data_IF_331994763816
#
_entry.id   IF_331994763816
#
_cell.length_a   1.000
_cell.length_b   1.000
_cell.length_c   1.000
_cell.angle_alpha   90.00
_cell.angle_beta   90.00
_cell.angle_gamma   90.00
#
_symmetry.space_group_name_H-M   'P 1'
#
loop_
_entity.id
_entity.type
_entity.pdbx_description
1 polymer ?
#
# COMPACT_ATOMS: atom_id res chain seq x y z
N UNK A 1 -2.36 -15.32 9.14
CA UNK A 1 -3.82 -15.33 8.23
C UNK A 1 -4.12 -15.94 7.16
N UNK A 2 -3.87 -17.36 7.50
CA UNK A 2 -4.55 -18.20 6.60
C UNK A 2 -5.74 -18.00 5.97
N UNK A 3 -7.01 -17.87 6.69
CA UNK A 3 -8.04 -17.49 6.46
C UNK A 3 -8.77 -17.03 5.75
N UNK A 4 -7.77 -16.07 4.79
CA UNK A 4 -8.07 -15.07 3.90
C UNK A 4 -7.25 -14.91 3.01
N UNK A 5 -6.17 -16.02 2.67
CA UNK A 5 -5.43 -15.88 1.46
C UNK A 5 -6.17 -16.42 0.01
N UNK A 6 -6.98 -17.62 0.22
CA UNK A 6 -7.37 -17.92 -0.51
C UNK A 6 -8.30 -16.87 -1.54
N UNK A 7 -9.03 -16.06 -0.82
CA UNK A 7 -9.35 -14.63 -1.51
C UNK A 7 -8.85 -14.07 -1.73
N UNK A 8 -7.68 -13.76 -1.28
CA UNK A 8 -6.23 -12.93 -1.92
C UNK A 8 -5.61 -13.16 -3.09
N UNK A 9 -5.11 -13.93 -3.07
CA UNK A 9 -4.62 -15.33 -3.84
C UNK A 9 -5.92 -14.86 -5.37
N UNK A 10 -7.06 -16.01 -5.01
CA UNK A 10 -8.31 -15.78 -5.80
C UNK A 10 -8.70 -14.60 -6.65
N UNK A 11 -8.58 -13.70 -6.00
CA UNK A 11 -8.52 -12.07 -6.61
C UNK A 11 -7.75 -11.50 -7.42
N UNK A 12 -6.43 -11.90 -6.73
CA UNK A 12 -5.19 -11.69 -7.74
C UNK A 12 -5.89 -12.60 -9.33
N UNK A 13 -5.77 -13.75 -9.16
CA UNK A 13 -5.86 -14.35 -10.31
C UNK A 13 -7.22 -14.38 -10.99
N UNK A 14 -7.97 -13.65 -10.70
CA UNK A 14 -9.25 -13.27 -11.44
C UNK A 14 -8.90 -11.50 -11.99
N UNK A 15 -8.42 -10.99 -10.97
CA UNK A 15 -8.87 -9.40 -11.70
C UNK A 15 -7.16 -9.10 -12.43
N UNK A 16 -6.20 -9.62 -12.28
CA UNK A 16 -4.90 -9.42 -12.60
C UNK A 16 -4.40 -10.79 -13.25
N UNK A 17 -5.18 -11.29 -14.27
CA UNK A 17 -4.63 -12.82 -14.65
C UNK A 17 -2.99 -12.77 -15.17
N UNK A 18 -2.26 -11.36 -16.06
CA UNK A 18 -1.72 -11.22 -16.73
C UNK A 18 -0.19 -10.96 -15.91
N UNK A 19 -0.41 -10.82 -14.38
CA UNK A 19 0.62 -10.10 -13.71
C UNK A 19 1.03 -11.66 -12.80
N UNK A 20 2.52 -11.93 -13.36
CA UNK A 20 3.07 -12.63 -12.32
C UNK A 20 3.27 -12.45 -10.59
N UNK A 21 2.40 -13.22 -10.07
CA UNK A 21 2.42 -13.29 -8.37
C UNK A 21 3.70 -14.14 -7.59
N UNK A 22 3.94 -13.41 -6.94
CA UNK A 22 5.11 -13.66 -6.05
C UNK A 22 4.78 -13.17 -4.47
N UNK A 23 4.67 -14.16 -3.83
CA UNK A 23 4.39 -14.18 -2.29
C UNK A 23 6.05 -14.05 -1.15
N UNK A 24 6.30 -13.32 -0.39
CA UNK A 24 7.20 -13.51 0.86
C UNK A 24 6.63 -13.75 1.90
N UNK A 25 7.53 -15.30 2.12
CA UNK A 25 6.74 -15.94 3.57
C UNK A 25 7.54 -16.19 4.47
N UNK A 26 7.54 -16.81 5.40
CA UNK A 26 8.32 -17.18 6.87
C UNK A 26 8.42 -18.43 6.66
N UNK A 27 7.33 -19.29 6.02
CA UNK A 27 7.69 -20.24 5.89
C UNK A 27 6.83 -21.13 4.67
N UNK A 28 7.93 -21.72 3.56
CA UNK A 28 6.97 -22.63 2.32
C UNK A 28 5.39 -23.43 2.90
N UNK A 29 4.68 -22.80 1.86
CA UNK A 29 3.22 -23.52 2.48
C UNK A 29 2.48 -24.23 0.90
N UNK A 30 1.85 -25.22 0.55
CA UNK A 30 1.50 -26.07 -0.36
C UNK A 30 0.00 -25.19 -0.76
N UNK A 31 -0.43 -24.46 0.31
CA UNK A 31 -1.87 -24.20 0.04
C UNK A 31 -2.03 -22.40 -0.43
N UNK A 32 -0.76 -22.02 -0.77
CA UNK A 32 -0.52 -20.82 -1.74
C UNK A 32 0.17 -21.08 -3.40
N UNK A 33 -1.42 -20.58 -3.77
CA UNK A 33 -0.46 -21.00 -6.02
C UNK A 33 -0.36 -19.95 -6.74
N UNK A 34 0.75 -19.51 -6.13
CA UNK A 34 1.94 -18.50 -6.24
C UNK A 34 3.17 -19.06 -6.17
N UNK A 35 4.15 -17.92 -6.84
CA UNK A 35 5.80 -18.13 -6.57
C UNK A 35 5.97 -18.01 -4.97
N UNK A 36 6.56 -18.52 -4.64
CA UNK A 36 6.89 -18.22 -2.59
C UNK A 36 8.32 -17.94 -2.70
N UNK A 37 8.95 -16.91 -1.81
CA UNK A 37 10.19 -16.66 -1.49
C UNK A 37 10.29 -16.86 -0.03
N UNK A 38 11.36 -17.53 0.67
CA UNK A 38 11.04 -18.11 2.42
C UNK A 38 12.12 -16.97 2.50
N UNK A 39 11.69 -16.15 3.51
CA UNK A 39 12.57 -15.33 4.08
C UNK A 39 12.93 -15.77 5.97
N UNK A 40 14.41 -15.88 5.94
CA UNK A 40 14.42 -15.36 7.14
C UNK A 40 14.15 -15.09 8.84
N UNK A 41 13.54 -15.42 9.57
CA UNK A 41 13.35 -14.34 10.77
C UNK A 41 14.36 -14.13 11.26
N UNK A 42 15.66 -14.22 11.23
CA UNK A 42 16.70 -13.87 12.30
C UNK A 42 17.32 -12.84 11.64
N UNK A 43 16.92 -12.40 10.67
CA UNK A 43 17.15 -10.80 9.43
C UNK A 43 15.94 -9.83 10.38
N UNK A 44 16.61 -8.68 10.19
CA UNK A 44 15.71 -7.44 10.53
C UNK A 44 14.36 -7.16 9.09
N UNK A 45 14.05 -6.82 9.30
CA UNK A 45 12.30 -6.31 8.88
C UNK A 45 13.57 -5.79 7.32
N UNK A 46 13.96 -4.67 7.09
CA UNK A 46 14.59 -4.82 5.64
C UNK A 46 15.31 -5.25 5.31
N UNK A 47 15.84 -6.12 5.86
CA UNK A 47 17.03 -7.12 5.44
C UNK A 47 16.27 -8.34 4.65
N UNK A 48 15.42 -9.01 5.50
CA UNK A 48 14.36 -9.80 5.30
C UNK A 48 13.90 -9.43 3.74
N UNK A 49 13.00 -8.39 3.68
CA UNK A 49 12.39 -7.77 2.38
C UNK A 49 13.48 -7.77 1.39
N UNK A 50 14.93 -7.20 1.53
CA UNK A 50 15.86 -6.74 0.89
C UNK A 50 16.71 -8.28 0.14
N UNK A 51 16.46 -9.61 0.97
CA UNK A 51 16.74 -10.97 0.36
C UNK A 51 15.82 -11.32 -0.34
N UNK A 52 14.66 -11.06 -0.26
CA UNK A 52 13.31 -11.53 -0.59
C UNK A 52 13.41 -10.78 -2.35
N UNK A 53 13.62 -9.49 -2.26
CA UNK A 53 13.64 -8.72 -3.60
C UNK A 53 15.00 -8.78 -4.62
N UNK A 54 15.74 -10.16 -3.90
CA UNK A 54 17.26 -10.11 -4.71
C UNK A 54 16.82 -11.41 -5.18
N UNK A 55 15.37 -12.45 -4.93
CA UNK A 55 15.34 -14.06 -5.61
C UNK A 55 14.32 -13.58 -6.34
N UNK A 56 13.69 -12.13 -7.12
CA UNK A 56 12.73 -11.76 -7.67
C UNK A 56 13.49 -11.36 -8.96
N UNK A 57 13.20 -11.99 -9.96
CA UNK A 57 14.04 -11.79 -11.37
C UNK A 57 13.62 -10.03 -12.10
N UNK A 58 12.16 -10.10 -11.83
CA UNK A 58 11.74 -8.84 -12.88
C UNK A 58 12.20 -7.69 -12.41
N UNK A 59 12.32 -6.74 -12.94
CA UNK A 59 13.24 -5.40 -12.71
C UNK A 59 12.49 -4.52 -12.29
N UNK A 60 11.05 -4.53 -12.69
CA UNK A 60 9.79 -3.88 -12.05
C UNK A 60 8.93 -4.84 -11.33
N UNK A 61 8.29 -4.19 -9.88
CA UNK A 61 7.85 -4.68 -9.32
C UNK A 61 6.55 -4.02 -8.99
N UNK A 62 5.26 -4.88 -8.41
CA UNK A 62 4.16 -4.43 -7.81
C UNK A 62 4.24 -4.54 -6.47
N UNK A 63 4.15 -3.84 -5.62
CA UNK A 63 4.38 -3.65 -4.23
C UNK A 63 2.88 -3.55 -3.36
N UNK A 64 2.68 -4.67 -2.99
CA UNK A 64 0.78 -4.98 -2.10
C UNK A 64 1.48 -5.76 -0.86
N UNK A 65 0.70 -5.64 -0.19
CA UNK A 65 -0.21 -6.35 1.23
C UNK A 65 -1.08 -7.07 1.26
N UNK A 66 -0.83 -8.42 1.85
CA UNK A 66 -2.18 -9.56 1.48
C UNK A 66 -3.21 -9.45 1.94
N UNK A 67 -3.51 -7.92 2.52
CA UNK A 67 -5.16 -7.79 2.45
C UNK A 67 -5.58 -6.76 1.53
N UNK A 68 -4.50 -6.53 0.52
CA UNK A 68 -5.08 -5.31 -0.43
C UNK A 68 -6.00 -6.46 -1.82
N UNK A 69 -7.20 -6.19 -1.00
CA UNK A 69 -8.00 -7.35 -2.26
C UNK A 69 -8.36 -6.65 -3.81
N UNK A 70 -7.99 -7.12 -5.04
CA UNK A 70 -8.13 -6.41 -6.14
C UNK A 70 -10.13 -6.70 -6.17
N UNK A 71 -11.19 -6.01 -6.26
CA UNK A 71 -12.20 -6.28 -6.29
C UNK A 71 -13.00 -6.10 -7.76
N UNK A 72 -12.08 -5.28 -8.75
CA UNK A 72 -12.36 -5.37 -9.99
C UNK A 72 -10.91 -5.48 -10.81
N UNK A 73 -11.18 -5.79 -12.33
CA UNK A 73 -9.69 -5.67 -13.09
C UNK A 73 -9.50 -4.43 -13.33
N UNK A 74 -8.05 -4.88 -13.34
CA UNK A 74 -6.22 -3.65 -13.26
C UNK A 74 -7.02 -2.80 -14.55
N UNK A 75 -6.75 -1.72 -15.13
CA UNK A 75 -6.51 -1.23 -16.42
C UNK A 75 -4.82 -1.58 -16.77
N UNK A 76 -4.61 -2.51 -17.71
CA UNK A 76 -3.40 -3.03 -17.94
C UNK A 76 -2.59 -1.93 -19.10
N UNK A 77 -3.38 -1.14 -19.45
CA UNK A 77 -2.86 0.02 -20.86
C UNK A 77 -1.90 1.29 -19.49
N UNK A 78 -2.90 1.50 -18.85
CA UNK A 78 -2.39 2.28 -17.62
C UNK A 78 -1.02 2.22 -16.57
N UNK A 79 -1.34 0.68 -16.33
CA UNK A 79 -0.24 0.12 -16.08
C UNK A 79 0.85 0.13 -16.82
N UNK A 80 0.84 -0.38 -18.38
CA UNK A 80 1.73 -0.06 -19.09
C UNK A 80 2.18 1.19 -19.01
N UNK A 81 1.62 2.19 -19.22
CA UNK A 81 1.60 3.51 -19.14
C UNK A 81 2.74 3.81 -18.40
N UNK A 82 2.61 3.91 -17.00
CA UNK A 82 3.50 3.97 -15.72
C UNK A 82 4.70 2.80 -15.95
N UNK A 83 4.74 2.04 -16.09
CA UNK A 83 5.83 1.36 -16.37
C UNK A 83 7.14 2.19 -17.38
N UNK A 84 6.16 2.45 -18.53
CA UNK A 84 7.14 3.31 -19.52
C UNK A 84 7.43 4.46 -19.20
N UNK A 85 6.76 5.23 -18.55
CA UNK A 85 7.63 6.49 -17.26
C UNK A 85 8.72 5.77 -16.77
N UNK A 86 8.02 4.52 -16.00
CA UNK A 86 9.49 4.76 -14.92
C UNK A 86 10.48 4.33 -15.92
N UNK A 87 10.77 3.66 -16.88
CA UNK A 87 11.68 3.17 -17.66
C UNK A 87 12.14 3.78 -18.40
N UNK A 88 11.50 5.50 -18.44
CA UNK A 88 12.36 6.26 -19.72
C UNK A 88 12.48 7.58 -19.07
N UNK A 89 12.23 7.95 -18.10
CA UNK A 89 12.30 8.99 -16.82
C UNK A 89 13.05 8.65 -16.15
N UNK A 90 14.17 8.77 -16.07
CA UNK A 90 15.32 8.62 -14.47
C UNK A 90 14.95 9.42 -13.79
N UNK A 91 14.09 10.51 -13.30
CA UNK A 91 13.95 11.31 -12.39
C UNK A 91 12.56 10.49 -11.69
N UNK A 92 11.89 9.25 -12.17
CA UNK A 92 10.73 8.31 -11.71
C UNK A 92 11.24 6.88 -11.22
N UNK A 93 11.19 6.91 -10.06
CA UNK A 93 11.30 5.58 -9.64
C UNK A 93 10.73 5.12 -8.87
N UNK A 94 9.19 5.37 -8.98
CA UNK A 94 8.05 4.64 -8.38
C UNK A 94 6.53 5.18 -9.24
N UNK A 95 5.42 4.70 -9.06
CA UNK A 95 4.28 5.45 -9.11
C UNK A 95 3.52 4.46 -8.24
N UNK A 96 2.57 5.24 -7.20
CA UNK A 96 1.92 4.92 -6.40
C UNK A 96 0.26 4.59 -6.94
N UNK A 97 -0.57 3.75 -7.05
CA UNK A 97 -1.52 3.48 -7.65
C UNK A 97 -2.53 3.60 -6.78
N UNK A 98 -3.04 4.90 -6.27
CA UNK A 98 -3.88 5.51 -6.43
C UNK A 98 -3.59 7.19 -5.20
N UNK A 99 -4.17 7.49 -5.21
CA UNK A 99 -4.21 9.34 -4.06
C UNK A 99 -4.18 8.75 -2.45
N UNK A 100 -3.17 8.45 -1.73
CA UNK A 100 -3.52 8.25 -0.31
C UNK A 100 -2.19 8.87 0.06
N UNK A 101 -2.63 10.16 0.57
CA UNK A 101 -1.88 10.92 1.79
C UNK A 101 -1.55 9.90 3.03
N UNK A 102 -0.25 9.89 3.41
CA UNK A 102 0.10 8.89 4.77
C UNK A 102 -1.15 9.58 5.55
N UNK A 103 -1.36 8.55 6.37
CA UNK A 103 -2.62 8.70 7.60
C UNK A 103 -2.17 7.81 8.53
N UNK A 104 -1.42 8.19 9.64
CA UNK A 104 -1.63 7.89 10.79
C UNK A 104 -2.72 7.35 12.11
N UNK A 105 -3.95 7.72 11.46
CA UNK A 105 -5.25 7.91 11.95
C UNK A 105 -5.47 7.13 12.95
N UNK A 106 -5.25 5.32 12.73
CA UNK A 106 -5.43 4.31 13.38
C UNK A 106 -4.96 4.99 14.46
N UNK A 107 -4.00 6.05 15.14
CA UNK A 107 -3.56 6.20 16.35
C UNK A 107 -4.49 7.17 17.44
N UNK A 108 -5.36 7.74 16.38
CA UNK A 108 -6.31 8.56 17.00
C UNK A 108 -7.88 8.12 17.11
N UNK A 109 -8.52 8.67 18.26
CA UNK A 109 -9.89 8.15 18.32
C UNK A 109 -10.53 9.52 17.57
N UNK A 110 -11.93 9.28 17.52
CA UNK A 110 -13.31 9.62 16.48
C UNK A 110 -13.20 11.02 17.05
N UNK A 111 -12.68 11.09 18.49
CA UNK A 111 -13.22 12.27 19.61
C UNK A 111 -11.93 13.49 18.68
N UNK A 112 -11.00 12.95 19.09
CA UNK A 112 -9.35 13.74 18.42
C UNK A 112 -9.80 13.79 16.88
N UNK A 113 -10.50 12.79 15.91
CA UNK A 113 -10.44 13.57 14.95
C UNK A 113 -11.47 14.73 14.94
N UNK A 114 -12.82 14.47 15.42
CA UNK A 114 -13.56 15.27 15.40
C UNK A 114 -13.35 16.86 16.12
N UNK A 115 -12.66 16.84 17.10
CA UNK A 115 -11.53 17.74 17.61
C UNK A 115 -11.38 18.77 16.28
N UNK A 116 -10.29 18.15 15.54
CA UNK A 116 -9.72 18.76 14.60
C UNK A 116 -10.08 19.10 13.34
N UNK A 117 -11.46 18.35 13.20
CA UNK A 117 -12.50 18.93 12.07
C UNK A 117 -13.33 20.22 12.72
N UNK A 118 -13.66 20.15 14.19
CA UNK A 118 -14.24 21.49 14.36
C UNK A 118 -12.95 22.80 14.50
N UNK A 119 -11.54 22.43 14.63
CA UNK A 119 -10.89 23.24 14.45
C UNK A 119 -10.60 23.44 12.77
N UNK A 120 -11.09 23.05 12.02
CA UNK A 120 -10.34 23.04 10.57
C UNK A 120 -8.75 23.22 10.44
N UNK A 121 -8.25 22.17 11.53
CA UNK A 121 -7.00 21.55 11.19
C UNK A 121 -6.41 20.36 10.83
N UNK A 122 -7.20 19.71 10.14
CA UNK A 122 -7.09 18.62 9.51
C UNK A 122 -6.20 18.67 8.56
N UNK A 123 -6.52 19.74 7.61
CA UNK A 123 -5.28 20.06 6.59
C UNK A 123 -3.41 20.18 6.86
N UNK A 124 -3.45 20.37 8.27
CA UNK A 124 -2.10 20.43 8.89
C UNK A 124 -1.54 18.67 9.03
N UNK A 125 -2.30 17.99 9.23
CA UNK A 125 -1.66 16.51 9.27
C UNK A 125 -1.44 15.92 7.89
N UNK A 126 -2.33 15.93 6.75
CA UNK A 126 -2.41 15.59 6.04
C UNK A 126 -2.03 15.68 4.23
N UNK A 127 -1.74 17.17 4.45
CA UNK A 127 -1.35 17.53 3.07
C UNK A 127 -0.06 17.23 2.31
N UNK A 128 0.79 16.76 3.18
CA UNK A 128 2.78 17.10 2.86
C UNK A 128 2.64 16.27 1.71
N UNK A 129 2.61 14.63 1.72
CA UNK A 129 3.22 13.57 1.04
C UNK A 129 2.73 13.32 -0.15
N UNK A 130 1.55 14.13 -0.83
CA UNK A 130 1.24 14.05 -2.38
C UNK A 130 0.67 15.46 -2.82
N UNK A 131 1.76 15.94 -3.78
CA UNK A 131 1.85 17.37 -4.11
C UNK A 131 0.50 17.64 -5.13
N UNK A 132 -0.02 18.34 -5.86
CA UNK A 132 -0.50 19.06 -6.46
C UNK A 132 -0.40 19.53 -8.05
N UNK A 133 1.26 18.88 -7.89
CA UNK A 133 2.06 19.07 -9.40
C UNK A 133 1.92 18.43 -10.12
N UNK A 134 1.28 18.59 -11.13
CA UNK A 134 1.06 17.79 -12.69
C UNK A 134 2.16 17.35 -13.39
N UNK A 135 2.54 16.11 -13.25
CA UNK A 135 2.90 15.06 -14.32
C UNK A 135 2.88 15.15 -15.69
N UNK A 136 1.39 14.30 -15.28
CA UNK A 136 0.61 14.43 -16.76
C UNK A 136 -0.93 14.94 -16.52
N UNK A 137 -1.78 14.43 -16.92
CA UNK A 137 -3.63 14.60 -17.05
C UNK A 137 -4.23 13.53 -15.73
N UNK A 138 -3.21 12.42 -15.50
CA UNK A 138 -3.63 11.85 -13.98
C UNK A 138 -2.39 11.19 -13.41
N UNK A 139 -1.37 11.47 -13.42
CA UNK A 139 -0.09 11.72 -12.55
C UNK A 139 0.50 13.12 -12.10
N UNK A 140 0.74 12.42 -10.97
CA UNK A 140 1.21 14.02 -10.23
C UNK A 140 2.35 13.49 -8.97
N UNK A 141 3.37 14.43 -8.94
CA UNK A 141 4.52 14.20 -7.90
C UNK A 141 3.88 13.52 -6.64
N UNK A 142 4.90 13.00 -6.08
CA UNK A 142 4.63 12.92 -4.75
C UNK A 142 5.02 13.51 -3.69
N UNK A 143 5.95 14.15 -4.66
CA UNK A 143 6.70 15.24 -4.04
C UNK A 143 6.87 16.18 -5.32
N UNK A 144 6.88 17.84 -5.08
CA UNK A 144 7.28 19.02 -6.08
C UNK A 144 8.59 18.86 -6.54
N UNK A 145 8.93 18.71 -7.35
CA UNK A 145 10.03 18.58 -7.82
C UNK A 145 11.91 18.99 -7.66
N UNK A 146 11.28 20.21 -6.70
CA UNK A 146 11.88 21.66 -6.64
C UNK A 146 12.27 21.83 -5.09
N UNK A 147 11.56 21.07 -4.42
CA UNK A 147 11.67 20.87 -2.89
C UNK A 147 12.51 20.17 -2.48
N UNK A 148 13.56 20.88 -2.02
CA UNK A 148 14.85 19.17 -0.82
C UNK A 148 14.43 18.69 0.31
N UNK A 149 13.00 19.34 0.84
CA UNK A 149 12.93 19.07 2.15
C UNK A 149 11.32 19.39 2.54
N UNK A 150 10.31 18.92 1.83
CA UNK A 150 8.69 18.97 2.67
C UNK A 150 8.02 17.80 2.55
N UNK A 151 7.89 17.19 3.90
CA UNK A 151 7.19 15.97 4.15
C UNK A 151 7.89 14.50 5.24
N UNK A 152 6.64 14.22 5.49
CA UNK A 152 7.75 13.44 6.64
C UNK A 152 7.03 12.29 6.14
N UNK A 153 6.47 11.64 4.78
CA UNK A 153 5.87 10.68 4.69
C UNK A 153 5.73 10.13 3.47
N UNK A 154 6.82 10.56 2.69
CA UNK A 154 6.86 10.08 1.18
C UNK A 154 7.05 8.97 0.60
N UNK A 155 7.26 8.05 1.99
CA UNK A 155 7.13 6.39 1.60
C UNK A 155 5.60 5.77 2.08
N UNK A 156 5.05 5.08 1.32
CA UNK A 156 3.76 4.18 1.57
C UNK A 156 4.10 3.02 1.21
N UNK A 157 3.03 1.89 2.31
CA UNK A 157 3.05 0.92 2.02
C UNK A 157 1.53 0.49 1.52
N UNK A 158 1.15 1.10 0.28
CA UNK A 158 0.41 0.78 -0.67
C UNK A 158 0.43 0.25 -1.94
N UNK A 159 -0.07 0.01 -3.10
CA UNK A 159 -0.06 -0.47 -3.90
C UNK A 159 0.58 0.46 -5.05
N UNK A 160 2.22 0.08 -5.28
CA UNK A 160 3.12 0.66 -5.76
C UNK A 160 3.83 -0.04 -7.47
N UNK A 161 4.22 0.58 -7.75
CA UNK A 161 4.83 -0.20 -9.18
C UNK A 161 6.17 0.67 -9.19
N UNK A 162 7.49 -0.02 -8.83
CA UNK A 162 8.64 0.31 -8.44
C UNK A 162 9.32 -0.24 -9.50
N UNK A 163 11.15 0.81 -9.65
CA UNK A 163 11.88 -0.12 -9.82
C UNK A 163 12.65 -0.40 -8.55
N UNK A 164 12.63 -2.12 -8.79
CA UNK A 164 13.11 -3.16 -7.79
C UNK A 164 14.40 -2.43 -7.07
N UNK A 165 15.34 -1.91 -8.27
CA UNK A 165 16.95 -1.64 -7.59
C UNK A 165 16.90 -0.17 -6.87
N UNK A 166 15.79 0.75 -7.02
CA UNK A 166 15.59 1.84 -5.99
C UNK A 166 14.98 1.61 -4.87
N UNK A 167 14.20 0.41 -4.97
CA UNK A 167 13.66 0.00 -3.51
C UNK A 167 14.46 -0.78 -2.94
N UNK A 168 15.43 -1.45 -3.32
CA UNK A 168 16.12 -2.34 -2.51
C UNK A 168 17.14 -1.14 -2.35
N UNK A 169 17.67 0.22 -2.67
CA UNK A 169 18.52 0.73 -2.38
C UNK A 169 18.13 1.65 -1.34
N UNK A 170 16.63 1.55 -1.09
CA UNK A 170 15.49 2.83 -0.10
C UNK A 170 15.42 1.87 1.26
N UNK A 171 15.25 0.49 0.97
CA UNK A 171 15.48 -0.41 1.92
C UNK A 171 16.53 -0.71 2.60
N UNK A 172 17.75 -0.41 1.83
CA UNK A 172 19.26 -0.65 2.43
C UNK A 172 19.55 1.07 3.44
N UNK A 173 19.21 1.95 2.77
CA UNK A 173 19.05 3.04 3.81
C UNK A 173 18.46 3.12 4.69
N UNK A 174 16.96 2.39 4.29
CA UNK A 174 15.91 2.97 6.05
C UNK A 174 16.46 1.95 7.31
N UNK A 175 17.36 0.40 6.52
CA UNK A 175 17.21 -0.30 7.64
C UNK A 175 16.66 -0.61 9.02
N UNK A 176 15.71 -0.87 8.45
CA UNK A 176 14.42 -1.00 9.63
C UNK A 176 14.53 -2.26 10.34
N UNK A 177 14.50 -2.21 11.72
CA UNK A 177 14.45 -3.37 12.40
C UNK A 177 12.66 -4.26 12.26
N UNK A 178 11.72 -3.25 12.48
CA UNK A 178 10.29 -3.81 12.42
C UNK A 178 9.88 -3.12 11.26
N UNK A 179 8.47 -4.10 11.16
CA UNK A 179 7.59 -3.45 9.81
C UNK A 179 6.74 -2.19 10.55
N UNK A 180 6.48 -1.13 9.22
CA UNK A 180 5.63 -0.19 9.70
C UNK A 180 6.47 1.04 8.89
N UNK A 181 5.27 1.93 8.76
CA UNK A 181 6.13 3.42 8.21
C UNK A 181 6.95 4.36 9.12
N UNK A 182 7.45 5.51 8.52
CA UNK A 182 8.09 6.26 9.69
C UNK A 182 8.73 7.36 8.94
N UNK A 183 9.59 8.46 9.40
CA UNK A 183 10.43 9.26 9.01
C UNK A 183 11.65 9.17 8.31
N UNK A 184 12.37 7.77 9.34
CA UNK A 184 13.21 7.39 8.45
C UNK A 184 13.23 6.72 6.76
N UNK A 185 11.96 6.52 6.01
CA UNK A 185 11.72 6.22 4.75
C UNK A 185 12.07 7.55 4.42
N UNK A 186 11.19 8.51 4.55
CA UNK A 186 11.47 10.11 4.00
C UNK A 186 12.64 9.75 3.99
N UNK A 187 14.13 10.04 5.08
CA UNK A 187 14.92 10.74 4.98
C UNK A 187 15.91 9.93 4.39
N UNK A 188 15.17 8.62 4.19
CA UNK A 188 15.96 7.59 3.07
C UNK A 188 15.65 7.99 1.78
N UNK A 189 14.49 8.16 0.99
CA UNK A 189 13.95 8.64 -0.51
C UNK A 189 15.05 9.94 0.02
N UNK A 190 14.85 11.31 0.30
CA UNK A 190 15.41 12.38 0.25
C UNK A 190 17.03 12.29 0.06
N UNK A 191 17.55 11.34 0.69
CA UNK A 191 18.89 11.12 0.94
C UNK A 191 19.62 10.19 -0.41
N UNK A 192 18.49 9.26 -0.96
CA UNK A 192 18.46 8.78 -2.34
C UNK A 192 18.42 9.39 -3.28
N UNK A 193 17.95 10.54 -2.70
CA UNK A 193 17.03 11.38 -4.04
C UNK A 193 16.29 10.56 -4.84
N UNK A 194 15.20 9.70 -4.60
CA UNK A 194 14.24 9.11 -4.92
C UNK A 194 13.12 9.44 -5.07
N UNK A 195 12.23 9.43 -5.81
CA UNK A 195 11.20 10.45 -6.29
C UNK A 195 10.00 9.20 -7.11
N UNK A 196 8.81 9.55 -6.96
CA UNK A 196 7.71 8.89 -7.73
C UNK A 196 6.64 9.92 -7.88
N UNK A 197 5.44 9.33 -8.39
CA UNK A 197 4.11 10.10 -9.10
C UNK A 197 3.45 9.14 -8.26
N UNK A 198 2.04 9.79 -8.32
CA UNK A 198 0.90 9.12 -7.90
C UNK A 198 -0.24 8.92 -8.77
N UNK A 199 -1.24 8.13 -8.66
CA UNK A 199 -2.07 8.43 -9.60
C UNK A 199 -3.35 9.07 -9.01
N UNK A 200 -3.74 9.66 -9.91
CA UNK A 200 -5.02 10.59 -9.76
C UNK A 200 -6.42 11.08 -10.88
N UNK A 201 -7.29 10.79 -10.79
CA UNK A 201 -7.83 11.27 -11.88
C UNK A 201 -9.71 11.53 -11.65
N UNK A 202 -9.57 12.45 -10.69
CA UNK A 202 -10.26 12.47 -9.80
C UNK A 202 -11.46 11.38 -9.16
N UNK A 203 -11.03 10.62 -9.03
CA UNK A 203 -11.73 9.30 -7.90
C UNK A 203 -12.14 9.84 -6.77
N UNK A 204 -13.28 8.89 -6.18
CA UNK A 204 -14.23 9.56 -4.95
C UNK A 204 -13.34 9.24 -4.38
N UNK A 205 -13.30 10.19 -2.95
CA UNK A 205 -12.13 9.96 -1.70
C UNK A 205 -13.17 8.70 -1.06
N UNK A 206 -12.55 8.02 -0.90
CA UNK A 206 -12.21 6.44 0.39
C UNK A 206 -12.75 6.64 2.10
N UNK A 207 -13.20 6.55 2.78
CA UNK A 207 -12.84 6.88 4.29
C UNK A 207 -12.27 8.18 4.57
N UNK A 208 -11.54 8.66 5.03
CA UNK A 208 -11.18 9.76 5.57
C UNK A 208 -10.25 10.56 4.68
N UNK A 209 -9.22 9.87 3.82
CA UNK A 209 -8.31 10.51 3.35
C UNK A 209 -8.05 9.63 1.96
N UNK A 210 -7.77 8.60 1.62
CA UNK A 210 -7.67 7.99 0.76
C UNK A 210 -8.66 8.10 -0.48
N UNK A 211 -8.09 7.73 -1.81
CA UNK A 211 -8.81 7.69 -2.72
C UNK A 211 -9.08 6.50 -3.54
N UNK A 212 -10.12 6.12 -4.15
CA UNK A 212 -10.20 4.92 -4.99
C UNK A 212 -9.07 4.88 -6.30
N UNK A 213 -8.79 3.92 -7.02
CA UNK A 213 -8.07 3.71 -7.87
C UNK A 213 -9.29 3.14 -9.24
N UNK A 214 -9.26 4.10 -10.41
CA UNK A 214 -9.78 3.22 -11.37
C UNK A 214 -8.73 2.42 -12.23
N UNK A 215 -7.38 2.41 -12.04
CA UNK A 215 -6.28 1.75 -12.69
C UNK A 215 -5.82 0.28 -11.91
N UNK A 216 -6.27 0.41 -10.03
CA UNK A 216 -5.91 -0.69 -9.58
C UNK A 216 -6.92 -0.52 -8.41
N UNK A 217 -7.97 -1.16 -8.53
CA UNK A 217 -9.17 -1.32 -7.59
C UNK A 217 -8.76 -2.07 -6.67
N UNK A 218 -8.57 -1.52 -5.73
CA UNK A 218 -7.99 -2.46 -4.87
C UNK A 218 -9.05 -2.34 -2.85
N UNK A 219 -9.56 -3.23 -2.33
CA UNK A 219 -9.75 -2.62 -0.66
C UNK A 219 -8.70 -2.48 -0.19
N UNK A 220 -8.45 -0.98 -0.05
CA UNK A 220 -7.17 -0.32 1.09
C UNK A 220 -7.57 -1.22 2.82
N UNK A 221 -6.88 -2.66 3.03
CA UNK A 221 -6.76 -3.34 4.10
C UNK A 221 -7.79 -3.77 4.28
N UNK A 222 -8.32 -5.29 4.13
CA UNK A 222 -9.37 -5.80 4.12
C UNK A 222 -9.38 -6.18 5.94
N UNK A 223 -8.63 -5.57 6.32
CA UNK A 223 -8.80 -6.40 7.96
C UNK A 223 -7.81 -5.33 8.67
N UNK A 224 -8.53 -4.73 9.45
CA UNK A 224 -8.77 -3.98 10.18
C UNK A 224 -8.49 -4.27 11.84
N UNK A 225 -7.58 -4.55 12.44
CA UNK A 225 -7.38 -4.67 13.91
C UNK A 225 -8.47 -5.98 13.89
N UNK A 226 -7.74 -6.96 12.88
CA UNK A 226 -8.04 -8.24 13.25
C UNK A 226 -9.74 -8.49 13.05
N UNK A 227 -10.56 -7.27 11.99
CA UNK A 227 -11.67 -7.05 11.74
C UNK A 227 -12.27 -7.11 10.52
N UNK A 228 -13.40 -7.10 9.80
CA UNK A 228 -13.60 -6.85 8.28
C UNK A 228 -13.90 -5.58 8.37
N UNK A 229 -13.20 -4.94 6.96
CA UNK A 229 -13.38 -3.50 6.70
C UNK A 229 -14.48 -3.43 5.75
N UNK A 230 -15.85 -3.88 6.21
CA UNK A 230 -16.90 -4.02 5.12
C UNK A 230 -17.35 -2.63 5.31
N UNK A 231 -17.40 -1.40 6.16
CA UNK A 231 -17.56 -0.30 6.26
C UNK A 231 -17.19 0.39 5.12
N UNK A 232 -16.52 0.67 4.88
CA UNK A 232 -15.76 1.45 4.07
C UNK A 232 -15.25 0.71 2.58
N UNK A 233 -15.63 -0.74 2.62
CA UNK A 233 -15.54 -1.05 1.52
C UNK A 233 -16.76 -2.38 1.54
N UNK A 234 -17.99 -2.15 0.86
CA UNK A 234 -18.96 -2.87 0.90
C UNK A 234 -18.65 -4.03 -0.55
N UNK A 235 -17.83 -4.13 -1.01
CA UNK A 235 -17.39 -4.87 -2.57
C UNK A 235 -16.77 -6.46 -1.25
N UNK A 236 -16.48 -5.70 0.00
CA UNK A 236 -15.48 -7.27 0.61
C UNK A 236 -17.02 -8.16 0.55
N UNK A 237 -18.27 -7.90 1.02
CA UNK A 237 -19.47 -8.55 1.10
C UNK A 237 -19.25 -10.00 -0.02
N UNK A 238 -19.23 -9.44 -1.12
CA UNK A 238 -19.21 -10.00 -2.57
C UNK A 238 -18.26 -10.81 -2.60
N UNK A 239 -17.02 -10.41 -1.86
CA UNK A 239 -15.42 -11.47 -2.00
C UNK A 239 -15.45 -12.60 -0.86
N UNK A 240 -16.34 -12.15 0.59
CA UNK A 240 -16.21 -13.13 1.64
C UNK A 240 -17.19 -14.66 0.87
N UNK A 241 -18.83 -13.85 0.66
CA UNK A 241 -19.44 -14.63 0.46
C UNK A 241 -18.58 -15.71 -1.10
N UNK A 242 -18.36 -14.97 -2.12
CA UNK A 242 -17.42 -15.94 -3.51
C UNK A 242 -16.72 -17.14 -2.61
N UNK A 243 -15.82 -16.64 -1.43
CA UNK A 243 -14.40 -17.53 -1.31
C UNK A 243 -15.46 -18.57 -0.13
N UNK A 244 -16.52 -18.17 0.55
CA UNK A 244 -17.47 -19.17 1.56
C UNK A 244 -16.71 -19.15 2.96
N UNK A 245 -15.54 -17.87 2.87
CA UNK A 245 -15.53 -17.12 4.15
C UNK A 245 -16.14 -17.10 5.30
N UNK A 246 -16.07 -17.56 6.42
CA UNK A 246 -17.35 -17.16 7.26
C UNK A 246 -16.98 -15.80 8.32
N UNK A 247 -17.72 -14.91 8.21
CA UNK A 247 -17.46 -13.69 8.27
C UNK A 247 -17.61 -13.43 10.32
N UNK A 248 -17.89 -14.38 10.94
CA UNK A 248 -18.25 -14.42 12.30
C UNK A 248 -16.48 -14.44 12.86
N UNK A 249 -15.87 -15.47 12.08
CA UNK A 249 -14.52 -15.55 12.22
C UNK A 249 -13.92 -14.48 12.70
N UNK A 250 -13.90 -13.13 12.06
CA UNK A 250 -13.17 -11.99 12.72
C UNK A 250 -14.25 -10.24 13.22
N UNK A 251 -15.30 -10.94 12.92
CA UNK A 251 -16.90 -9.69 12.87
C UNK A 251 -16.09 -8.89 12.42
N UNK A 252 -17.23 -7.60 12.30
CA UNK A 252 -17.16 -6.36 11.34
C UNK A 252 -16.69 -5.38 12.42
N UNK A 253 -15.95 -4.65 11.58
CA UNK A 253 -15.32 -3.24 12.02
C UNK A 253 -16.80 -2.61 12.35
N UNK A 254 -16.26 -1.75 12.98
CA UNK A 254 -17.33 -0.97 13.98
C UNK A 254 -17.06 -0.04 15.06
N UNK A 255 -17.03 1.43 15.15
CA UNK A 255 -17.04 2.27 16.19
C UNK A 255 -16.67 1.86 17.11
N UNK A 256 -17.40 0.65 17.85
CA UNK A 256 -16.95 0.10 19.54
C UNK A 256 -15.44 -0.46 19.22
N UNK A 257 -15.04 -1.07 18.52
CA UNK A 257 -13.80 -1.89 18.12
C UNK A 257 -12.68 -1.43 17.09
N UNK A 258 -13.13 -0.04 16.73
CA UNK A 258 -12.23 1.20 16.33
C UNK A 258 -11.30 1.50 17.32
N UNK A 259 -11.73 1.43 18.69
CA UNK A 259 -10.96 2.01 19.76
C UNK A 259 -10.12 1.48 20.88
N UNK A 260 -10.53 0.07 20.76
CA UNK A 260 -9.95 -1.43 21.15
C UNK A 260 -8.22 -1.53 21.09
N UNK A 261 -7.28 -1.04 21.99
CA UNK A 261 -6.23 -1.75 21.69
C UNK A 261 -4.76 -0.79 21.15
N UNK A 262 -4.35 -0.43 21.42
CA UNK A 262 -2.83 -0.23 21.43
C UNK A 262 -1.92 -1.26 20.53
N UNK A 263 -1.47 -1.26 19.83
CA UNK A 263 -0.03 -2.11 18.78
C UNK A 263 0.46 -3.24 19.85
N UNK A 264 0.02 -4.67 19.90
CA UNK A 264 0.88 -4.98 20.75
C UNK A 264 1.48 -5.89 19.38
N UNK A 265 2.73 -5.90 19.25
CA UNK A 265 3.01 -6.53 17.86
C UNK A 265 3.45 -8.11 18.36
N UNK A 266 2.57 -8.77 17.23
CA UNK A 266 3.01 -10.39 17.32
C UNK A 266 4.03 -10.68 16.05
#
# INVERSE_FOLDING_TARGET
MYDVWDAYFGQLKKHSPEIKHTVMINKMSTGIPVHQVEYDEDHNYCQQYINCLNEIDEDYIIYMQEDFYLYRDIDPYKMREYLDIIKSDDDVSFVRLCKQPFFSLYRYSQQQIDHWKSLNQLEVFTSDDVSEVEYNDTLYWVKPPREKYTSSLSYSMQPTIWNKEDLIRLYEKCNRHSFGEGADWTEALNTLNIRGLYHYNNEPQRGLLHFDSNVFPYVLTAIVKGYWNTMEYPELVDIINAYRIDPLTRGELNPSNMHGQSWHQG
#
